data_IF_041852992791
#
_entry.id   IF_041852992791
#
_cell.length_a   1.000
_cell.length_b   1.000
_cell.length_c   1.000
_cell.angle_alpha   90.00
_cell.angle_beta   90.00
_cell.angle_gamma   90.00
#
_symmetry.space_group_name_H-M   'P 1'
#
loop_
_entity.id
_entity.type
_entity.pdbx_description
1 polymer ?
#
# COMPACT_ATOMS: atom_id res chain seq x y z
N UNK A 1 -32.38 -11.14 16.91
CA UNK A 1 -32.97 -12.00 15.52
C UNK A 1 -31.59 -11.45 14.92
N UNK A 2 -30.86 -12.36 14.17
CA UNK A 2 -30.16 -12.32 13.18
C UNK A 2 -30.56 -11.86 11.96
N UNK A 3 -29.83 -10.79 11.89
CA UNK A 3 -30.17 -9.68 10.40
C UNK A 3 -29.50 -11.14 9.58
N UNK A 4 -30.64 -11.27 8.18
CA UNK A 4 -29.85 -12.31 7.55
C UNK A 4 -28.89 -11.37 6.75
N UNK A 5 -27.43 -11.73 6.62
CA UNK A 5 -26.52 -11.35 5.65
C UNK A 5 -27.30 -10.97 4.17
N UNK A 6 -27.53 -9.81 4.36
CA UNK A 6 -27.97 -9.16 3.00
C UNK A 6 -27.60 -8.79 1.58
N UNK A 7 -27.76 -8.74 0.09
CA UNK A 7 -26.72 -8.69 -0.63
C UNK A 7 -25.61 -6.88 -0.37
N UNK A 8 -24.64 -6.81 -0.22
CA UNK A 8 -23.86 -5.78 0.06
C UNK A 8 -24.11 -4.79 -0.87
N UNK A 9 -24.64 -4.14 -0.18
CA UNK A 9 -25.38 -2.46 -1.25
C UNK A 9 -24.29 -1.88 -1.76
N UNK A 10 -25.14 -1.52 -3.04
CA UNK A 10 -23.82 -0.68 -3.78
C UNK A 10 -23.32 0.55 -3.01
N UNK A 11 -23.90 1.17 -2.00
CA UNK A 11 -23.31 1.84 -0.85
C UNK A 11 -22.38 1.65 -0.40
N UNK A 12 -22.84 0.28 0.46
CA UNK A 12 -21.36 -0.35 1.11
C UNK A 12 -19.79 -1.01 0.11
N UNK A 13 -20.02 -0.98 -1.34
CA UNK A 13 -19.18 -0.63 -1.88
C UNK A 13 -18.59 0.43 -2.37
N UNK A 14 -19.39 1.49 -2.34
CA UNK A 14 -19.19 3.27 -2.18
C UNK A 14 -18.29 2.88 -0.57
N UNK A 15 -18.31 3.08 0.20
CA UNK A 15 -17.82 2.91 1.45
C UNK A 15 -16.54 2.04 1.38
N UNK A 16 -16.18 0.80 0.79
CA UNK A 16 -15.02 1.00 0.67
C UNK A 16 -14.13 1.29 0.12
N UNK A 17 -14.81 2.14 -1.15
CA UNK A 17 -13.63 2.80 -2.10
C UNK A 17 -13.16 4.40 -1.14
N UNK A 18 -14.27 5.13 -0.44
CA UNK A 18 -13.77 5.97 -0.02
C UNK A 18 -12.89 5.64 1.30
N UNK A 19 -12.99 4.70 1.78
CA UNK A 19 -11.98 4.23 3.05
C UNK A 19 -10.46 3.75 2.67
N UNK A 20 -10.82 3.12 1.89
CA UNK A 20 -9.23 2.67 0.75
C UNK A 20 -8.76 4.17 0.37
N UNK A 21 -9.53 5.08 -0.35
CA UNK A 21 -8.42 6.36 -0.44
C UNK A 21 -8.27 7.15 0.39
N UNK A 22 -8.81 6.76 1.53
CA UNK A 22 -8.66 7.57 2.20
C UNK A 22 -7.61 7.72 3.15
N UNK A 23 -7.35 6.22 3.50
CA UNK A 23 -6.17 5.41 4.60
C UNK A 23 -5.25 5.71 3.68
N UNK A 24 -5.10 5.16 1.76
CA UNK A 24 -4.33 5.26 1.12
C UNK A 24 -3.25 7.01 1.56
N UNK A 25 -4.39 7.56 1.25
CA UNK A 25 -4.16 9.01 1.14
C UNK A 25 -3.23 9.19 2.72
N UNK A 26 -3.88 8.59 3.77
CA UNK A 26 -3.08 9.12 5.08
C UNK A 26 -1.62 8.26 5.15
N UNK A 27 -1.50 7.39 4.15
CA UNK A 27 -0.65 6.68 4.42
C UNK A 27 -0.55 5.41 5.24
N UNK A 28 -1.84 4.97 5.79
CA UNK A 28 -2.53 4.09 6.95
C UNK A 28 -2.22 3.07 6.09
N UNK A 29 -1.19 2.34 5.76
CA UNK A 29 -1.30 0.96 5.13
C UNK A 29 -1.83 -0.43 5.68
N UNK A 30 -1.52 -0.22 7.31
CA UNK A 30 -2.03 -0.57 8.07
C UNK A 30 -3.66 -1.38 7.83
N UNK A 31 -4.66 -0.29 8.17
CA UNK A 31 -6.07 -0.08 7.55
C UNK A 31 -6.10 -0.53 6.01
N UNK A 32 -5.45 0.11 5.37
CA UNK A 32 -5.95 -0.41 4.30
C UNK A 32 -5.64 -1.73 3.63
N UNK A 33 -4.43 -2.56 4.41
CA UNK A 33 -4.78 -3.38 4.55
C UNK A 33 -5.87 -4.42 5.16
N UNK A 34 -6.52 -4.06 6.35
CA UNK A 34 -7.57 -4.47 6.77
C UNK A 34 -9.07 -4.12 6.28
N UNK A 35 -9.13 -3.18 5.45
CA UNK A 35 -10.64 -2.45 4.51
C UNK A 35 -10.04 -3.35 3.38
N UNK A 36 -8.99 -3.92 2.64
CA UNK A 36 -8.61 -4.66 1.40
C UNK A 36 -9.34 -6.46 1.81
N UNK A 37 -8.79 -6.63 3.15
CA UNK A 37 -9.61 -7.98 3.45
C UNK A 37 -10.83 -7.93 3.67
N UNK A 38 -11.58 -6.91 3.95
CA UNK A 38 -12.97 -6.70 4.15
C UNK A 38 -13.50 -6.63 3.18
N UNK A 39 -13.00 -6.31 2.54
CA UNK A 39 -13.72 -5.67 0.71
C UNK A 39 -13.64 -7.10 0.19
N UNK A 40 -12.49 -7.78 0.39
CA UNK A 40 -12.04 -9.70 -0.29
C UNK A 40 -13.27 -10.57 0.10
N UNK A 41 -13.18 -10.69 1.57
CA UNK A 41 -14.70 -11.35 2.19
C UNK A 41 -15.94 -11.09 1.96
N UNK A 42 -15.96 -9.89 1.42
CA UNK A 42 -17.05 -9.41 0.65
C UNK A 42 -17.74 -9.51 -0.15
N UNK A 43 -16.47 -9.68 -1.32
CA UNK A 43 -16.40 -10.30 -2.91
C UNK A 43 -16.52 -11.59 -2.45
N UNK A 44 -16.06 -12.56 -1.75
CA UNK A 44 -16.11 -14.22 -1.94
C UNK A 44 -17.55 -14.56 -1.35
N UNK A 45 -18.24 -13.60 -0.13
CA UNK A 45 -19.55 -13.56 0.06
C UNK A 45 -20.42 -13.74 -0.95
N UNK A 46 -20.56 -12.74 -1.55
CA UNK A 46 -21.38 -11.95 -2.77
C UNK A 46 -21.42 -12.92 -3.52
N UNK A 47 -20.65 -13.81 -4.29
CA UNK A 47 -20.45 -14.02 -5.35
C UNK A 47 -20.66 -13.20 -6.46
N UNK A 48 -21.08 -13.26 -7.74
CA UNK A 48 -21.18 -13.02 -9.12
C UNK A 48 -22.05 -11.65 -8.97
N UNK A 49 -21.53 -10.28 -9.57
CA UNK A 49 -22.94 -9.45 -9.40
C UNK A 49 -24.48 -9.60 -10.28
N UNK A 50 -25.35 -9.10 -9.37
CA UNK A 50 -26.91 -9.97 -10.50
C UNK A 50 -27.18 -9.06 -11.18
N UNK A 51 -26.92 -7.85 -10.67
CA UNK A 51 -27.40 -6.38 -11.56
C UNK A 51 -26.04 -5.73 -12.14
N UNK A 52 -26.68 -4.96 -13.18
CA UNK A 52 -26.05 -3.76 -13.93
C UNK A 52 -25.45 -3.07 -12.40
N UNK A 53 -25.97 -2.22 -12.09
CA UNK A 53 -25.80 -1.29 -11.11
C UNK A 53 -24.68 -1.78 -9.96
N UNK A 54 -24.71 -3.07 -9.21
CA UNK A 54 -23.88 -3.99 -9.10
C UNK A 54 -22.57 -4.07 -9.76
N UNK A 55 -22.21 -4.20 -11.31
CA UNK A 55 -21.63 -4.77 -12.38
C UNK A 55 -20.45 -3.24 -12.16
N UNK A 56 -21.38 -2.14 -12.49
CA UNK A 56 -20.68 -0.66 -12.64
C UNK A 56 -20.10 -0.38 -10.75
N UNK A 57 -20.60 -0.70 -9.98
CA UNK A 57 -19.99 -0.07 -8.25
C UNK A 57 -18.39 -1.24 -8.23
N UNK A 58 -19.16 -2.12 -8.63
CA UNK A 58 -17.04 -3.22 -8.83
C UNK A 58 -16.43 -2.65 -9.34
N UNK A 59 -16.61 -2.74 -10.90
CA UNK A 59 -15.94 -1.65 -11.71
C UNK A 59 -14.75 -0.84 -11.30
N UNK A 60 -15.74 0.42 -10.97
CA UNK A 60 -15.30 1.69 -9.67
C UNK A 60 -14.28 0.88 -9.16
N UNK A 61 -14.68 0.45 -7.96
CA UNK A 61 -13.69 -0.27 -7.08
C UNK A 61 -12.46 -0.91 -7.29
N UNK A 62 -12.72 -1.85 -8.43
CA UNK A 62 -11.70 -2.47 -9.45
C UNK A 62 -10.07 -1.48 -9.86
N UNK A 63 -10.92 -0.19 -10.23
CA UNK A 63 -9.87 0.79 -10.57
C UNK A 63 -9.61 1.80 -9.50
N UNK A 64 -10.20 1.96 -8.62
CA UNK A 64 -9.78 2.30 -7.30
C UNK A 64 -8.38 1.25 -6.32
N UNK A 65 -8.74 0.23 -6.51
CA UNK A 65 -7.72 -0.57 -6.05
C UNK A 65 -6.38 -0.79 -6.63
N UNK A 66 -6.59 -0.61 -8.06
CA UNK A 66 -5.49 -0.55 -9.03
C UNK A 66 -4.78 0.47 -9.11
N UNK A 67 -5.02 1.48 -8.73
CA UNK A 67 -4.63 2.84 -8.48
C UNK A 67 -4.10 2.73 -7.17
N UNK A 68 -4.35 1.81 -6.30
CA UNK A 68 -3.51 2.21 -4.94
C UNK A 68 -2.85 1.10 -5.07
N UNK A 69 -2.66 -0.14 -5.51
CA UNK A 69 -1.54 -0.64 -6.07
C UNK A 69 -0.57 0.26 -6.84
N UNK A 70 -0.76 0.71 -8.13
CA UNK A 70 -0.03 1.43 -8.32
C UNK A 70 0.92 2.48 -7.45
N UNK A 71 0.21 3.50 -6.74
CA UNK A 71 0.80 4.46 -5.55
C UNK A 71 1.82 3.51 -4.61
N UNK A 72 1.53 2.20 -4.64
CA UNK A 72 2.54 1.57 -3.21
C UNK A 72 3.28 0.78 -4.06
N UNK A 73 3.37 0.50 -5.18
CA UNK A 73 4.29 0.02 -6.17
C UNK A 73 5.37 1.46 -6.21
N UNK A 74 4.93 2.48 -6.62
CA UNK A 74 5.59 3.63 -6.67
C UNK A 74 6.34 4.03 -5.17
N UNK A 75 5.45 3.64 -4.25
CA UNK A 75 6.81 3.94 -2.70
C UNK A 75 7.47 3.22 -2.42
N UNK A 76 7.34 1.91 -3.01
CA UNK A 76 7.88 0.89 -2.52
C UNK A 76 9.77 0.76 -3.54
N UNK A 77 9.25 1.24 -4.84
CA UNK A 77 10.33 1.93 -5.28
C UNK A 77 11.34 2.78 -5.18
N UNK A 78 10.44 4.16 -4.70
CA UNK A 78 10.86 4.94 -3.77
C UNK A 78 11.85 5.06 -2.79
N UNK A 79 11.14 4.06 -2.27
CA UNK A 79 11.73 3.21 -0.55
C UNK A 79 13.15 2.83 -0.93
N UNK A 80 13.18 1.77 -2.23
CA UNK A 80 14.08 0.84 -2.65
C UNK A 80 15.54 2.45 -2.98
N UNK A 81 15.17 3.00 -3.43
CA UNK A 81 15.94 4.12 -4.21
C UNK A 81 16.79 4.49 -2.40
N UNK A 82 16.05 4.82 -1.77
CA UNK A 82 16.30 5.91 -0.19
C UNK A 82 17.16 5.04 0.32
N UNK A 83 16.89 3.31 0.29
CA UNK A 83 17.94 2.57 1.00
C UNK A 83 18.95 2.41 0.37
N UNK A 84 19.19 2.21 -0.96
CA UNK A 84 20.59 2.24 -1.62
C UNK A 84 21.44 3.25 -1.34
N UNK A 85 20.92 4.91 -1.67
CA UNK A 85 21.61 5.97 -1.35
C UNK A 85 22.30 5.76 0.28
N UNK A 86 21.53 5.56 1.09
CA UNK A 86 21.75 5.20 2.73
C UNK A 86 22.72 4.58 2.87
N UNK A 87 22.49 3.27 2.04
CA UNK A 87 23.67 2.25 2.22
C UNK A 87 25.09 2.66 1.59
N UNK A 88 25.03 3.75 0.73
CA UNK A 88 26.25 4.01 0.24
C UNK A 88 26.48 4.75 0.71
N UNK A 89 26.27 6.20 1.37
CA UNK A 89 26.46 7.09 2.15
C UNK A 89 26.79 6.12 3.22
N UNK A 90 26.65 5.09 4.28
CA UNK A 90 27.22 4.43 5.03
C UNK A 90 28.74 4.34 4.92
N UNK A 91 28.24 3.61 3.42
CA UNK A 91 29.83 2.65 3.24
C UNK A 91 31.01 3.85 2.78
N UNK A 92 30.01 4.90 2.68
CA UNK A 92 30.88 5.97 2.26
C UNK A 92 31.95 6.55 3.46
N UNK A 93 31.18 7.07 4.43
CA UNK A 93 31.39 7.24 5.96
C UNK A 93 32.64 6.24 6.11
N UNK A 94 32.29 4.92 6.39
CA UNK A 94 32.80 3.97 7.09
C UNK A 94 34.50 3.80 6.13
N UNK A 95 34.58 4.02 4.77
CA UNK A 95 35.78 4.52 4.03
C UNK A 95 36.43 5.79 4.21
N UNK A 96 35.96 6.79 4.87
CA UNK A 96 36.64 7.67 4.95
C UNK A 96 37.37 7.90 6.26
N UNK A 97 36.40 7.19 7.50
CA UNK A 97 37.31 6.77 9.03
C UNK A 97 38.41 5.94 8.66
N UNK A 98 38.11 5.06 7.65
CA UNK A 98 39.37 3.81 7.30
C UNK A 98 40.62 4.57 6.55
N UNK A 99 39.98 5.35 5.82
CA UNK A 99 41.17 6.54 5.43
C UNK A 99 42.55 7.09 6.26
N UNK A 100 40.84 8.27 6.95
CA UNK A 100 41.56 9.11 8.30
C UNK A 100 42.70 8.24 9.42
N UNK A 101 42.16 6.97 9.88
CA UNK A 101 42.84 6.08 10.79
C UNK A 101 43.98 5.45 9.50
N UNK A 102 43.97 4.96 8.28
CA UNK A 102 45.52 4.79 8.13
C UNK A 102 46.86 6.11 7.47
N UNK A 103 45.80 7.36 7.40
CA UNK A 103 46.54 8.61 7.14
C UNK A 103 47.54 9.18 8.33
N UNK A 104 47.28 8.52 9.22
CA UNK A 104 47.83 9.07 10.76
C UNK A 104 49.25 8.37 11.09
N UNK A 105 49.61 7.52 10.15
CA UNK A 105 50.81 6.70 10.31
C UNK A 105 51.93 6.61 9.58
N UNK A 106 52.29 7.19 8.83
CA UNK A 106 53.34 7.77 7.71
C UNK A 106 54.34 8.73 7.97
N UNK A 107 54.06 9.58 9.27
CA UNK A 107 55.68 10.64 9.30
C UNK A 107 55.72 10.16 11.42
N UNK A 108 57.22 9.35 11.16
CA UNK A 108 58.04 9.45 12.23
C UNK A 108 58.77 8.25 12.09
#
# INVERSE_FOLDING_TARGET
MSEKVGPISIEQWGQFETALNKHSKSKDWDKVVMINEVMIKALQREGKAKTRPQFTARQALAKTHAAILAQLKKEKDKLEVEMKQFQSQQDGIAAYQLTSLSGDRDDI
#
